data_IF_497550506080
#
_entry.id   IF_497550506080
#
_cell.length_a   1.000
_cell.length_b   1.000
_cell.length_c   1.000
_cell.angle_alpha   90.00
_cell.angle_beta   90.00
_cell.angle_gamma   90.00
#
_symmetry.space_group_name_H-M   'P 1'
#
loop_
_entity.id
_entity.type
_entity.pdbx_description
1 polymer ?
#
# COMPACT_ATOMS: atom_id res chain seq x y z
N UNK A 1 -1.59 10.49 23.77
CA UNK A 1 -1.55 9.50 22.61
C UNK A 1 -1.37 9.97 21.75
N UNK A 2 -0.52 10.01 20.41
CA UNK A 2 -0.80 10.49 18.89
C UNK A 2 -2.08 9.68 18.36
N UNK A 3 -3.13 9.66 18.02
CA UNK A 3 -4.11 9.16 17.66
C UNK A 3 -4.25 9.65 15.45
N UNK A 4 -3.75 8.19 14.51
CA UNK A 4 -4.24 8.60 13.43
C UNK A 4 -5.72 8.31 13.06
N UNK A 5 -6.84 8.32 12.05
CA UNK A 5 -7.56 7.68 11.69
C UNK A 5 -7.68 7.90 10.48
N UNK A 6 -8.03 6.50 10.02
CA UNK A 6 -7.98 6.18 7.85
C UNK A 6 -9.24 5.73 8.04
N UNK A 7 -9.99 6.09 6.71
CA UNK A 7 -11.23 6.09 5.99
C UNK A 7 -10.20 5.04 4.97
N UNK A 8 -10.74 4.03 4.32
CA UNK A 8 -10.58 2.85 3.23
C UNK A 8 -11.37 2.16 3.11
N UNK A 9 -10.95 1.37 1.71
CA UNK A 9 -11.47 -0.43 1.35
C UNK A 9 -10.16 -1.02 2.25
N UNK A 10 -11.05 -2.41 2.53
CA UNK A 10 -10.18 -3.50 3.27
C UNK A 10 -10.40 -4.44 2.77
N UNK A 11 -9.81 -5.85 2.90
CA UNK A 11 -8.14 -5.54 3.32
C UNK A 11 -7.31 -4.55 2.19
N UNK A 12 -6.70 -3.41 2.89
CA UNK A 12 -5.54 -2.80 1.75
C UNK A 12 -4.23 -2.40 2.10
N UNK A 13 -3.08 -2.81 1.74
CA UNK A 13 -1.39 -3.01 1.60
C UNK A 13 -1.22 -1.63 1.86
N UNK A 14 -2.13 -0.59 1.37
CA UNK A 14 -1.51 0.71 1.41
C UNK A 14 -1.84 1.23 3.01
N UNK A 15 -2.67 0.90 3.55
CA UNK A 15 -3.60 1.24 4.84
C UNK A 15 -2.51 0.55 5.92
N UNK A 16 -1.91 -1.19 5.75
CA UNK A 16 -0.88 -1.57 6.30
C UNK A 16 0.52 -1.16 6.70
N UNK A 17 0.77 -0.29 5.74
CA UNK A 17 1.88 0.74 6.18
C UNK A 17 1.62 1.36 7.08
N UNK A 18 1.03 2.23 7.34
CA UNK A 18 0.39 2.83 8.62
C UNK A 18 0.26 1.83 9.82
N UNK A 19 -0.52 0.84 9.93
CA UNK A 19 -0.42 0.05 11.02
C UNK A 19 0.81 -0.70 11.56
N UNK A 20 1.61 -0.85 10.62
CA UNK A 20 3.03 -1.90 10.88
C UNK A 20 3.88 -0.34 11.64
N UNK A 21 3.77 0.67 10.63
CA UNK A 21 4.61 1.84 11.64
C UNK A 21 3.95 2.32 12.85
N UNK A 22 2.97 2.63 13.08
CA UNK A 22 1.80 2.34 14.46
C UNK A 22 2.42 1.54 14.99
N UNK A 23 2.43 0.46 14.88
CA UNK A 23 2.97 -0.89 15.79
C UNK A 23 4.45 -0.85 16.08
N UNK A 24 5.28 -0.26 15.53
CA UNK A 24 6.42 0.04 15.50
C UNK A 24 7.17 1.18 16.83
N UNK A 25 6.21 2.27 16.17
CA UNK A 25 6.09 3.98 16.64
C UNK A 25 5.50 4.61 18.18
N UNK A 26 5.01 2.86 18.37
CA UNK A 26 3.80 3.49 19.47
C UNK A 26 3.05 4.70 18.96
N UNK A 27 2.40 4.42 17.86
CA UNK A 27 0.97 5.66 17.52
C UNK A 27 -0.26 4.86 16.92
N UNK A 28 -1.33 4.98 17.61
CA UNK A 28 -2.86 4.68 17.52
C UNK A 28 -3.09 4.89 16.06
N UNK A 29 -3.39 3.77 15.37
CA UNK A 29 -3.76 3.98 13.99
C UNK A 29 -5.58 3.34 14.02
N UNK A 30 -6.40 4.10 14.00
CA UNK A 30 -7.69 3.40 13.56
C UNK A 30 -8.13 3.40 12.56
N UNK A 31 -8.44 2.60 12.02
CA UNK A 31 -9.12 2.19 10.85
C UNK A 31 -10.39 1.63 10.33
N UNK A 32 -11.19 2.68 9.81
CA UNK A 32 -12.72 2.63 9.50
C UNK A 32 -12.53 2.36 7.89
N UNK A 33 -13.48 1.07 7.18
CA UNK A 33 -13.78 1.12 6.10
C UNK A 33 -14.59 -0.25 6.40
N UNK A 34 -15.18 -0.50 4.95
CA UNK A 34 -15.44 -1.74 4.26
C UNK A 34 -14.73 -2.69 3.13
N UNK A 35 -15.19 -3.70 2.52
CA UNK A 35 -14.73 -4.02 0.94
C UNK A 35 -15.35 -3.04 0.07
N UNK A 36 -14.19 -2.74 -0.97
CA UNK A 36 -14.49 -2.13 -2.03
C UNK A 36 -15.53 -2.26 -2.67
N UNK A 37 -16.31 -3.23 -2.75
CA UNK A 37 -17.59 -3.31 -3.54
C UNK A 37 -18.79 -2.15 -2.66
N UNK A 38 -18.49 -2.49 -1.21
CA UNK A 38 -19.50 -1.64 -0.33
C UNK A 38 -19.05 -0.70 -0.14
N UNK A 39 -18.05 0.12 -0.37
CA UNK A 39 -17.86 1.48 -0.04
C UNK A 39 -18.76 3.03 -0.78
N UNK A 40 -19.40 2.35 -1.87
CA UNK A 40 -20.71 3.23 -2.62
C UNK A 40 -21.74 3.16 -1.71
N UNK A 41 -21.96 2.21 -0.33
CA UNK A 41 -23.36 3.07 1.00
C UNK A 41 -22.23 3.37 1.94
N UNK A 42 -21.37 3.98 1.98
CA UNK A 42 -20.94 4.66 3.05
C UNK A 42 -20.87 6.46 2.34
N UNK A 43 -21.14 6.96 3.68
CA UNK A 43 -20.65 8.87 3.85
C UNK A 43 -19.41 8.81 4.03
N UNK A 44 -18.31 9.40 2.98
CA UNK A 44 -16.86 9.34 3.28
C UNK A 44 -16.89 10.95 3.92
N UNK A 45 -16.29 11.17 5.24
CA UNK A 45 -16.01 11.86 5.60
C UNK A 45 -15.37 11.58 7.06
N UNK A 46 -14.74 12.38 7.83
CA UNK A 46 -14.09 11.82 9.16
C UNK A 46 -14.76 11.20 10.33
N UNK A 47 -15.78 11.35 10.20
CA UNK A 47 -16.67 9.96 11.02
C UNK A 47 -17.45 9.63 9.87
N UNK A 48 -17.11 8.54 9.22
CA UNK A 48 -17.15 7.48 8.14
C UNK A 48 -18.76 7.29 8.44
N UNK A 49 -19.75 6.90 8.05
CA UNK A 49 -21.08 6.20 8.48
C UNK A 49 -21.84 5.23 7.53
N UNK A 50 -22.29 4.51 7.57
CA UNK A 50 -22.96 3.14 6.84
C UNK A 50 -24.23 4.74 6.48
N UNK A 51 -24.85 4.24 5.21
CA UNK A 51 -26.41 5.05 4.74
C UNK A 51 -27.17 4.49 4.85
N UNK A 52 -28.36 4.60 5.05
CA UNK A 52 -29.48 3.65 4.81
C UNK A 52 -29.97 3.79 3.74
N UNK A 53 -30.73 2.57 3.18
CA UNK A 53 -31.11 2.15 1.70
C UNK A 53 -31.96 3.64 1.06
N UNK A 54 -32.73 4.24 1.77
CA UNK A 54 -33.34 5.45 1.57
C UNK A 54 -32.40 6.54 1.49
N UNK A 55 -31.56 7.01 2.08
CA UNK A 55 -30.17 7.80 1.39
C UNK A 55 -29.32 7.51 0.57
N UNK A 56 -29.51 6.07 0.20
CA UNK A 56 -28.43 5.78 -0.77
C UNK A 56 -29.19 6.34 -2.16
N UNK A 57 -29.28 7.50 -2.36
CA UNK A 57 -29.85 8.22 -3.69
C UNK A 57 -29.02 8.98 -4.45
N UNK A 58 -29.13 8.88 -6.47
CA UNK A 58 -28.19 10.07 -6.59
C UNK A 58 -28.48 11.15 -7.03
N UNK A 59 -29.19 11.69 -6.40
CA UNK A 59 -29.65 13.09 -5.84
C UNK A 59 -29.41 13.45 -4.26
N UNK A 60 -28.80 12.59 -3.54
CA UNK A 60 -27.85 12.88 -2.01
C UNK A 60 -27.54 14.24 -2.06
N UNK A 61 -27.28 15.36 -1.19
CA UNK A 61 -26.79 16.37 -1.58
C UNK A 61 -25.11 16.02 -1.75
N UNK A 62 -24.73 14.82 -0.84
CA UNK A 62 -23.12 14.40 -0.95
C UNK A 62 -22.97 12.98 -2.57
N UNK A 63 -24.01 12.96 -2.97
CA UNK A 63 -23.73 12.56 -3.86
C UNK A 63 -22.26 12.66 -5.20
N UNK A 64 -21.67 11.95 -5.45
CA UNK A 64 -20.50 12.29 -6.33
C UNK A 64 -20.39 11.35 -7.39
N UNK A 65 -20.06 11.60 -8.66
CA UNK A 65 -19.75 10.24 -9.59
C UNK A 65 -18.18 9.61 -8.96
N UNK A 66 -18.85 8.70 -9.36
CA UNK A 66 -16.74 7.64 -8.91
C UNK A 66 -15.72 8.12 -9.97
N UNK A 67 -14.51 7.69 -9.59
CA UNK A 67 -14.03 8.18 -10.74
C UNK A 67 -12.48 7.01 -10.34
N UNK A 68 -11.89 6.67 -10.97
CA UNK A 68 -10.41 5.82 -10.90
C UNK A 68 -10.71 4.33 -9.67
N UNK A 69 -11.03 3.69 -10.16
CA UNK A 69 -11.28 2.38 -9.55
C UNK A 69 -12.21 2.17 -8.48
N UNK A 70 -13.33 3.57 -8.52
CA UNK A 70 -14.64 3.57 -8.28
C UNK A 70 -15.61 3.44 -9.24
N UNK A 71 -16.70 2.59 -9.43
CA UNK A 71 -18.16 3.04 -10.99
C UNK A 71 -18.78 3.27 -9.75
N UNK A 72 -19.79 4.14 -10.89
CA UNK A 72 -21.21 4.59 -9.55
C UNK A 72 -21.08 5.88 -8.82
N UNK A 73 -22.14 5.66 -8.03
CA UNK A 73 -22.42 7.24 -7.07
C UNK A 73 -21.72 6.62 -5.52
N UNK A 74 -21.12 7.55 -5.24
CA UNK A 74 -19.89 7.95 -4.26
C UNK A 74 -20.94 8.52 -3.65
N UNK A 75 -20.63 8.47 -1.96
CA UNK A 75 -21.19 9.94 -1.07
C UNK A 75 -20.08 11.13 -0.05
N UNK A 76 -19.66 11.63 -0.72
CA UNK A 76 -18.56 12.71 -0.21
C UNK A 76 -19.11 14.01 0.55
N UNK A 77 -18.59 13.87 1.43
CA UNK A 77 -19.08 15.50 2.52
C UNK A 77 -18.21 16.53 2.28
N UNK A 78 -18.72 17.73 1.71
CA UNK A 78 -17.65 19.04 1.03
C UNK A 78 -16.78 18.94 2.36
N UNK A 79 -16.66 18.89 3.91
CA UNK A 79 -15.56 18.68 4.45
C UNK A 79 -14.65 17.32 4.25
N UNK A 80 -14.78 16.25 4.09
CA UNK A 80 -14.20 15.29 3.37
C UNK A 80 -13.18 16.22 2.26
N UNK A 81 -14.07 16.34 1.04
CA UNK A 81 -13.21 17.17 -0.27
C UNK A 81 -12.42 18.06 0.32
N UNK A 82 -12.75 19.05 0.80
CA UNK A 82 -12.04 20.58 1.56
C UNK A 82 -10.54 19.59 2.05
N UNK A 83 -10.68 18.26 3.20
CA UNK A 83 -9.67 17.68 3.27
C UNK A 83 -8.53 16.75 2.00
N UNK A 84 -9.51 16.47 1.69
CA UNK A 84 -8.91 15.36 0.74
C UNK A 84 -9.46 15.90 -1.01
N UNK A 85 -8.82 16.90 -1.61
CA UNK A 85 -8.81 17.32 -2.66
C UNK A 85 -9.11 16.10 -4.17
N UNK A 86 -8.43 15.41 -3.79
CA UNK A 86 -8.31 13.96 -5.11
C UNK A 86 -9.54 13.32 -4.51
N UNK A 87 -10.29 13.17 -3.69
CA UNK A 87 -11.18 12.29 -3.20
C UNK A 87 -11.41 10.72 -3.02
N UNK A 88 -9.97 10.56 -2.94
CA UNK A 88 -9.45 9.09 -2.88
C UNK A 88 -9.13 8.42 -1.42
N UNK A 89 -8.97 7.10 -1.51
CA UNK A 89 -8.83 6.24 -0.23
C UNK A 89 -7.64 5.70 -0.30
N UNK A 90 -6.63 5.68 0.20
CA UNK A 90 -7.18 5.81 2.04
C UNK A 90 -6.47 7.48 2.16
N UNK A 91 -7.92 7.53 2.74
CA UNK A 91 -7.94 8.89 3.82
C UNK A 91 -7.79 9.16 4.75
N UNK A 92 -6.66 9.52 5.49
CA UNK A 92 -6.27 9.81 6.59
C UNK A 92 -6.57 11.26 7.01
N UNK A 93 -6.78 11.57 8.74
CA UNK A 93 -6.91 12.52 9.28
C UNK A 93 -6.28 12.50 10.57
N UNK A 94 -5.86 13.58 10.84
CA UNK A 94 -5.00 14.07 12.49
C UNK A 94 -6.21 13.99 13.30
N UNK A 95 -5.98 13.87 14.56
CA UNK A 95 -7.12 13.71 15.54
C UNK A 95 -8.02 14.47 15.53
N UNK A 96 -8.16 15.68 15.52
CA UNK A 96 -9.16 16.95 14.97
C UNK A 96 -9.73 16.41 14.01
N UNK A 97 -9.28 16.00 12.60
CA UNK A 97 -10.27 16.05 11.39
C UNK A 97 -10.19 16.91 10.75
N UNK A 98 -9.40 18.26 10.98
CA UNK A 98 -8.85 19.20 10.31
C UNK A 98 -8.23 19.40 9.13
N UNK A 99 -7.15 17.95 9.07
CA UNK A 99 -6.11 18.65 8.39
C UNK A 99 -6.40 17.16 7.82
N UNK A 100 -6.77 16.34 6.54
CA UNK A 100 -6.41 15.52 5.75
C UNK A 100 -5.04 14.82 4.96
N UNK A 101 -4.48 13.46 5.30
CA UNK A 101 -3.56 13.39 4.70
C UNK A 101 -3.91 12.19 3.58
N UNK A 102 -3.37 12.53 2.69
CA UNK A 102 -3.21 11.39 1.16
C UNK A 102 -2.30 10.82 0.83
N UNK A 103 -2.01 9.73 -0.19
CA UNK A 103 -1.33 9.29 -0.47
C UNK A 103 -0.55 8.51 0.64
N UNK A 104 -0.46 6.71 0.05
CA UNK A 104 -0.09 6.12 1.39
C UNK A 104 1.20 6.33 2.01
N UNK A 105 2.16 6.44 0.93
CA UNK A 105 3.75 7.14 1.72
C UNK A 105 3.50 8.17 2.84
N UNK A 106 2.49 9.11 2.46
CA UNK A 106 2.66 11.09 2.68
C UNK A 106 1.75 10.51 4.61
N UNK A 107 0.93 9.13 4.72
CA UNK A 107 -0.31 8.89 5.65
C UNK A 107 1.02 8.34 6.37
N UNK A 108 2.16 7.16 5.89
CA UNK A 108 3.68 6.53 6.21
C UNK A 108 4.48 7.71 7.19
N UNK A 109 4.42 8.65 6.45
CA UNK A 109 5.44 9.64 6.71
C UNK A 109 4.83 10.19 8.17
N UNK A 110 3.83 10.56 8.28
CA UNK A 110 2.78 10.81 9.09
C UNK A 110 2.79 10.02 10.63
N UNK A 111 2.82 9.31 10.30
CA UNK A 111 2.60 8.17 11.76
C UNK A 111 4.51 7.80 12.37
N UNK A 112 5.24 7.98 11.40
CA UNK A 112 6.72 7.99 11.76
C UNK A 112 7.12 9.20 12.51
N UNK A 113 6.94 10.49 11.67
CA UNK A 113 6.69 11.82 12.38
C UNK A 113 6.61 11.88 13.81
N UNK A 114 4.79 11.50 13.98
CA UNK A 114 4.33 11.82 15.58
C UNK A 114 4.98 10.65 16.01
N UNK A 115 5.56 9.51 15.86
CA UNK A 115 5.64 8.47 16.67
C UNK A 115 7.23 8.51 17.65
N UNK A 116 7.42 7.85 18.96
CA UNK A 116 8.16 8.45 19.43
C UNK A 116 9.26 7.23 20.27
N UNK A 117 8.67 6.24 20.43
CA UNK A 117 9.22 4.72 20.58
C UNK A 117 10.03 4.24 19.78
N UNK A 118 9.89 4.48 18.01
CA UNK A 118 11.32 3.77 17.50
C UNK A 118 11.18 5.39 16.72
N UNK A 119 12.02 5.41 16.00
CA UNK A 119 12.68 6.66 14.63
C UNK A 119 12.83 5.40 13.50
N UNK A 120 11.69 5.79 12.95
CA UNK A 120 11.35 5.22 11.18
C UNK A 120 11.82 6.25 10.18
N UNK A 121 12.33 7.03 10.40
CA UNK A 121 12.53 8.34 9.49
C UNK A 121 13.75 8.59 9.15
N UNK A 122 14.79 8.56 9.72
CA UNK A 122 16.52 9.05 9.63
C UNK A 122 16.52 10.00 10.97
N UNK A 123 17.70 10.31 11.25
CA UNK A 123 18.24 11.00 12.73
C UNK A 123 18.49 12.17 12.18
N UNK A 124 18.73 12.99 10.57
CA UNK A 124 18.63 13.66 10.22
C UNK A 124 18.36 14.36 8.97
N UNK A 125 18.26 15.83 8.22
CA UNK A 125 17.28 15.72 7.45
C UNK A 125 18.30 14.95 6.20
N UNK A 126 19.25 14.14 6.09
CA UNK A 126 19.77 13.56 4.43
C UNK A 126 19.66 12.35 4.88
N UNK A 127 19.58 11.50 5.99
CA UNK A 127 18.77 10.52 5.99
C UNK A 127 17.20 10.05 5.44
N UNK A 128 16.57 11.26 6.45
CA UNK A 128 15.53 11.23 5.75
C UNK A 128 15.12 11.55 4.37
N UNK A 129 16.01 12.55 3.47
CA UNK A 129 15.62 12.43 2.06
C UNK A 129 16.38 11.44 1.61
N UNK A 130 17.05 10.68 2.15
CA UNK A 130 17.39 9.12 1.88
C UNK A 130 16.09 8.54 1.38
N UNK A 131 15.69 8.50 3.05
CA UNK A 131 14.37 7.27 3.28
C UNK A 131 13.36 7.52 1.54
N UNK A 132 13.07 9.02 1.80
CA UNK A 132 12.20 9.75 0.72
C UNK A 132 12.56 9.24 -0.69
N UNK A 133 13.63 9.40 -0.76
CA UNK A 133 14.38 8.48 -2.36
C UNK A 133 13.99 7.40 -2.53
N UNK A 134 13.71 6.34 -1.69
CA UNK A 134 13.09 5.03 -1.80
C UNK A 134 11.70 4.98 -2.10
N UNK A 135 10.76 6.00 -1.30
CA UNK A 135 9.42 6.14 -0.74
C UNK A 135 8.74 6.58 -2.29
N UNK A 136 9.75 7.51 -2.89
CA UNK A 136 9.46 8.24 -4.00
C UNK A 136 9.52 7.08 -5.40
N UNK A 137 10.60 6.28 -5.04
CA UNK A 137 10.58 4.99 -6.43
C UNK A 137 9.40 4.07 -6.38
N UNK A 138 9.17 4.11 -5.19
CA UNK A 138 8.38 3.07 -4.60
C UNK A 138 7.11 2.97 -4.68
N UNK A 139 6.48 4.71 -5.68
CA UNK A 139 5.48 5.39 -5.41
C UNK A 139 5.53 4.93 -6.88
N UNK A 140 6.50 5.26 -7.93
CA UNK A 140 6.41 4.91 -9.05
C UNK A 140 6.20 3.06 -9.65
N UNK A 141 6.50 2.17 -8.83
CA UNK A 141 6.66 0.84 -9.20
C UNK A 141 4.63 0.66 -8.59
N UNK A 142 4.29 1.41 -7.24
CA UNK A 142 2.92 1.11 -6.90
C UNK A 142 2.00 1.18 -7.68
N UNK A 143 2.16 2.70 -8.94
CA UNK A 143 1.66 2.95 -9.36
C UNK A 143 1.10 2.22 -10.83
N UNK A 144 2.55 1.77 -11.26
CA UNK A 144 2.60 0.65 -12.42
C UNK A 144 2.20 -0.65 -11.98
N UNK A 145 2.21 -0.89 -11.23
CA UNK A 145 1.96 -2.21 -10.80
C UNK A 145 -0.24 -2.20 -10.38
N UNK A 146 -0.32 -0.75 -9.73
CA UNK A 146 -1.87 -0.90 -9.94
C UNK A 146 -2.48 -0.78 -11.09
N UNK A 147 -2.05 -0.25 -12.53
CA UNK A 147 -2.12 -0.11 -13.75
C UNK A 147 -2.40 -1.34 -14.36
N UNK A 148 -1.41 -2.11 -14.14
CA UNK A 148 -1.45 -3.30 -14.07
C UNK A 148 -2.52 -4.59 -14.07
N UNK A 149 -2.60 -4.19 -12.65
CA UNK A 149 -3.18 -5.17 -11.54
C UNK A 149 -5.06 -4.67 -11.78
N UNK A 150 -5.59 -3.84 -12.41
CA UNK A 150 -6.80 -3.14 -12.95
C UNK A 150 -7.32 -4.01 -14.35
N UNK A 151 -6.22 -4.17 -14.94
CA UNK A 151 -6.53 -4.84 -16.02
C UNK A 151 -6.07 -6.00 -16.53
N UNK A 152 -5.90 -6.85 -15.25
CA UNK A 152 -5.23 -8.36 -15.55
C UNK A 152 -6.62 -9.35 -16.86
N UNK A 153 -7.74 -9.02 -16.87
CA UNK A 153 -8.58 -9.72 -17.52
C UNK A 153 -8.36 -9.42 -19.10
N UNK A 154 -7.72 -8.09 -19.02
CA UNK A 154 -7.59 -7.63 -20.46
C UNK A 154 -6.01 -7.26 -20.85
N UNK A 155 -5.10 -7.51 -20.00
CA UNK A 155 -4.02 -7.06 -20.35
C UNK A 155 -3.01 -7.49 -21.61
N UNK A 156 -2.02 -6.45 -22.17
CA UNK A 156 -2.09 -6.70 -23.30
C UNK A 156 0.02 -6.71 -23.24
N UNK A 157 0.39 -7.13 -24.11
CA UNK A 157 1.87 -7.08 -24.24
C UNK A 157 2.72 -6.21 -24.12
N UNK A 158 2.33 -4.91 -24.32
CA UNK A 158 2.84 -3.66 -24.03
C UNK A 158 2.63 -3.48 -22.80
N UNK A 159 1.35 -4.06 -21.74
CA UNK A 159 0.88 -3.48 -20.41
C UNK A 159 1.71 -4.99 -19.75
N UNK A 160 1.97 -6.02 -20.13
CA UNK A 160 2.98 -6.56 -19.56
C UNK A 160 4.30 -6.47 -19.19
N UNK A 161 4.85 -6.35 -20.78
CA UNK A 161 6.27 -5.28 -20.96
C UNK A 161 6.68 -4.59 -20.20
N UNK A 162 5.89 -3.35 -19.58
CA UNK A 162 6.18 -1.50 -18.99
C UNK A 162 5.69 -2.63 -17.57
N UNK A 163 5.15 -3.37 -17.07
CA UNK A 163 5.32 -4.10 -15.49
C UNK A 163 6.64 -4.81 -15.16
N UNK A 164 6.87 -5.55 -16.16
CA UNK A 164 8.28 -5.91 -16.24
C UNK A 164 9.14 -4.93 -15.97
N UNK A 165 9.51 -4.22 -17.33
CA UNK A 165 10.68 -3.07 -16.98
C UNK A 165 10.45 -2.55 -15.62
N UNK A 166 9.11 -2.01 -14.54
CA UNK A 166 8.75 -1.30 -13.67
C UNK A 166 9.73 -2.36 -12.83
N UNK A 167 9.35 -3.58 -12.79
CA UNK A 167 9.60 -4.68 -12.18
C UNK A 167 10.76 -4.59 -11.68
N UNK A 168 11.61 -4.87 -12.85
CA UNK A 168 13.13 -4.91 -12.91
C UNK A 168 13.85 -3.64 -12.42
N UNK A 169 13.59 -2.54 -12.72
CA UNK A 169 14.18 -1.12 -12.48
C UNK A 169 13.96 -0.97 -11.27
N UNK A 170 12.97 -1.45 -9.90
CA UNK A 170 12.57 -0.98 -8.62
C UNK A 170 13.36 -2.32 -7.95
N UNK A 171 13.06 -3.49 -8.38
CA UNK A 171 13.67 -4.66 -7.42
C UNK A 171 15.37 -4.65 -7.77
N UNK A 172 15.99 -3.79 -8.88
CA UNK A 172 17.21 -4.31 -9.41
C UNK A 172 18.31 -3.17 -8.46
N UNK A 173 17.24 -1.74 -7.92
CA UNK A 173 17.44 -0.74 -6.49
C UNK A 173 16.95 -1.26 -5.57
N UNK A 174 16.30 -1.93 -5.23
CA UNK A 174 16.24 -2.53 -3.80
C UNK A 174 17.02 -3.77 -3.76
N UNK A 175 17.59 -4.72 -4.53
CA UNK A 175 18.78 -5.68 -4.39
C UNK A 175 19.74 -4.81 -4.54
N UNK A 176 20.33 -3.86 -5.14
CA UNK A 176 22.04 -3.06 -4.89
C UNK A 176 21.64 -2.58 -3.01
N UNK A 177 21.02 -2.22 -2.94
CA UNK A 177 20.52 -1.14 -1.65
C UNK A 177 21.02 -2.29 -0.42
N UNK A 178 20.04 -3.31 -0.63
CA UNK A 178 20.42 -4.45 0.47
C UNK A 178 22.43 -5.34 -0.01
N UNK A 179 22.36 -4.60 -0.92
CA UNK A 179 24.10 -5.29 -1.12
C UNK A 179 25.09 -4.64 -0.16
N UNK A 180 24.79 -3.04 0.20
CA UNK A 180 25.22 -2.21 1.20
C UNK A 180 25.11 -1.91 2.43
N UNK A 181 23.98 -2.28 2.60
CA UNK A 181 22.94 -2.51 4.09
C UNK A 181 22.34 -3.07 4.26
N UNK A 182 22.06 -3.34 5.49
CA UNK A 182 20.83 -4.38 6.00
C UNK A 182 19.45 -4.18 6.08
N UNK A 183 19.22 -2.76 5.90
CA UNK A 183 18.03 -2.41 5.51
C UNK A 183 17.97 -1.71 4.02
N UNK A 184 16.94 -0.98 3.74
CA UNK A 184 16.61 -0.46 2.18
C UNK A 184 17.42 0.63 2.03
N UNK A 185 17.21 2.00 3.30
CA UNK A 185 17.65 2.89 3.38
C UNK A 185 19.26 3.44 4.12
N UNK A 186 19.67 2.58 4.87
CA UNK A 186 20.74 2.41 5.54
C UNK A 186 21.45 0.97 6.77
N UNK A 187 21.75 1.54 8.09
CA UNK A 187 21.95 0.37 9.01
C UNK A 187 20.47 -0.36 9.54
N UNK A 188 19.74 0.82 9.86
CA UNK A 188 18.40 0.79 10.32
C UNK A 188 17.29 0.70 9.53
N UNK A 189 15.75 -0.15 10.81
CA UNK A 189 14.65 0.05 9.56
C UNK A 189 14.21 1.52 9.87
N UNK A 190 13.90 1.54 8.57
CA UNK A 190 12.78 2.37 8.40
C UNK A 190 11.92 2.45 7.62
N UNK A 191 10.80 3.30 6.83
CA UNK A 191 9.66 3.65 6.18
C UNK A 191 9.61 3.03 4.77
N UNK A 192 10.82 3.06 4.43
CA UNK A 192 11.03 2.51 3.34
C UNK A 192 11.07 0.61 3.05
N UNK A 193 11.51 0.52 4.08
CA UNK A 193 11.50 -1.01 4.31
C UNK A 193 10.07 -1.51 4.45
N UNK A 194 8.82 -1.08 5.01
CA UNK A 194 7.71 -1.11 5.70
C UNK A 194 6.62 -0.78 4.33
N UNK A 195 7.01 0.35 3.30
CA UNK A 195 6.31 0.95 2.02
C UNK A 195 6.62 -0.21 0.82
N UNK A 196 8.21 -0.42 0.84
CA UNK A 196 8.25 -2.00 -0.24
C UNK A 196 7.84 -3.18 0.41
N UNK A 197 7.66 -3.53 1.42
CA UNK A 197 6.94 -4.78 2.00
C UNK A 197 5.27 -4.83 1.67
N UNK A 198 4.69 -3.79 1.53
CA UNK A 198 3.40 -3.50 1.71
C UNK A 198 3.13 -3.51 -0.06
N UNK A 199 3.70 -2.75 -0.79
CA UNK A 199 3.31 -2.64 -2.10
C UNK A 199 3.80 -3.63 -2.55
N UNK A 200 5.30 -4.38 -2.41
CA UNK A 200 5.29 -5.73 -3.07
C UNK A 200 4.70 -6.91 -3.09
N UNK A 201 4.14 -7.10 -1.79
CA UNK A 201 2.77 -7.85 -1.36
C UNK A 201 1.52 -7.32 -2.00
N UNK A 202 1.71 -6.16 -2.09
CA UNK A 202 0.35 -6.02 -3.36
C UNK A 202 0.42 -6.37 -4.61
N UNK A 203 1.54 -6.32 -5.45
CA UNK A 203 1.90 -6.88 -6.61
C UNK A 203 1.99 -8.09 -6.58
N UNK A 204 2.00 -9.14 -5.46
CA UNK A 204 2.62 -10.62 -5.51
C UNK A 204 1.29 -11.52 -5.64
N UNK A 205 -0.25 -10.33 -5.48
CA UNK A 205 -1.06 -10.95 -6.05
C UNK A 205 -1.41 -11.20 -7.41
N UNK A 206 -0.42 -10.63 -8.52
CA UNK A 206 -0.49 -11.52 -9.38
C UNK A 206 -0.94 -13.08 -9.74
N UNK A 207 -0.19 -13.70 -8.67
CA UNK A 207 -0.12 -14.95 -8.40
C UNK A 207 -1.86 -15.56 -8.90
N UNK A 208 -2.87 -14.54 -8.48
CA UNK A 208 -4.34 -15.19 -8.18
C UNK A 208 -4.15 -15.16 -9.71
N UNK A 209 -4.00 -14.44 -10.60
CA UNK A 209 -4.21 -14.08 -12.12
C UNK A 209 -3.22 -15.12 -13.32
N UNK A 210 -3.01 -15.83 -12.76
CA UNK A 210 -1.92 -16.86 -13.15
C UNK A 210 -2.73 -17.95 -14.71
N UNK A 211 -3.43 -18.46 -14.46
CA UNK A 211 -4.05 -19.00 -15.24
C UNK A 211 -4.68 -18.15 -16.64
N UNK A 212 -5.05 -16.88 -16.33
CA UNK A 212 -5.35 -15.55 -17.45
C UNK A 212 -4.48 -14.98 -17.61
N UNK A 213 -2.80 -14.97 -17.13
CA UNK A 213 -1.91 -15.07 -17.63
C UNK A 213 -0.70 -15.84 -18.68
N UNK A 214 -1.11 -16.79 -18.34
CA UNK A 214 -0.99 -17.98 -19.29
C UNK A 214 -1.58 -18.19 -20.56
N UNK A 215 -2.70 -17.97 -20.58
CA UNK A 215 -3.57 -18.04 -21.61
C UNK A 215 -3.58 -17.00 -22.52
N UNK A 216 -2.69 -16.18 -22.18
CA UNK A 216 -2.33 -14.96 -22.86
C UNK A 216 -1.24 -15.14 -23.13
N UNK A 217 -0.43 -16.49 -22.82
CA UNK A 217 1.10 -16.99 -23.10
C UNK A 217 2.25 -15.92 -22.00
N UNK A 218 2.05 -15.70 -21.64
CA UNK A 218 2.40 -14.56 -19.89
C UNK A 218 2.84 -15.52 -18.79
N UNK A 219 3.97 -15.12 -18.75
CA UNK A 219 4.07 -15.51 -16.88
C UNK A 219 4.29 -14.78 -15.98
N UNK A 220 4.39 -15.41 -15.15
CA UNK A 220 4.33 -14.48 -13.91
C UNK A 220 5.57 -13.60 -13.14
N UNK A 221 5.60 -12.39 -13.60
CA UNK A 221 7.13 -11.69 -13.43
C UNK A 221 7.24 -11.89 -12.25
N UNK A 222 6.73 -11.84 -11.20
CA UNK A 222 7.70 -12.53 -9.83
C UNK A 222 8.72 -13.61 -9.71
N UNK A 223 7.66 -14.81 -10.29
CA UNK A 223 8.20 -16.42 -10.81
C UNK A 223 9.33 -16.31 -11.75
N UNK A 224 9.09 -15.45 -13.50
CA UNK A 224 10.46 -15.25 -13.70
C UNK A 224 11.95 -14.83 -13.66
N UNK A 225 11.69 -13.87 -12.79
CA UNK A 225 12.94 -12.61 -11.64
C UNK A 225 13.13 -13.42 -10.53
N UNK A 226 12.45 -14.42 -9.95
CA UNK A 226 12.98 -14.92 -8.22
C UNK A 226 14.21 -15.22 -8.29
N UNK A 227 15.09 -15.56 -9.23
CA UNK A 227 16.32 -16.07 -8.84
C UNK A 227 17.64 -14.69 -8.71
N UNK A 228 16.83 -13.61 -9.65
CA UNK A 228 17.61 -12.16 -9.85
C UNK A 228 17.57 -11.11 -8.47
N UNK A 229 17.13 -11.52 -7.75
CA UNK A 229 16.71 -10.94 -6.45
C UNK A 229 16.75 -11.22 -5.42
N UNK A 230 17.59 -12.09 -4.63
CA UNK A 230 17.39 -12.77 -3.47
C UNK A 230 17.74 -12.63 -2.46
N UNK A 231 18.28 -11.07 -2.23
CA UNK A 231 18.36 -10.38 -1.13
C UNK A 231 17.21 -9.67 -0.85
N UNK A 232 16.21 -8.86 -1.90
CA UNK A 232 15.34 -8.12 -1.92
C UNK A 232 13.98 -9.07 -1.55
N UNK A 233 14.06 -10.45 -1.78
CA UNK A 233 12.90 -11.68 -1.60
C UNK A 233 13.48 -11.73 -0.48
N UNK A 234 14.26 -12.14 -0.02
CA UNK A 234 14.92 -12.41 1.45
C UNK A 234 13.93 -11.19 2.65
N UNK A 235 14.77 -10.49 2.17
CA UNK A 235 14.42 -9.18 3.24
C UNK A 235 13.13 -9.38 3.21
N UNK A 236 12.11 -9.16 2.15
CA UNK A 236 10.57 -9.59 2.09
C UNK A 236 10.46 -10.89 3.63
N UNK A 237 11.23 -11.86 3.43
CA UNK A 237 10.14 -12.41 4.18
C UNK A 237 11.22 -12.59 5.53
N UNK A 238 12.03 -11.76 5.98
CA UNK A 238 12.28 -11.60 6.88
C UNK A 238 12.04 -10.89 7.75
N UNK A 239 11.42 -9.71 7.10
CA UNK A 239 10.45 -8.34 7.75
C UNK A 239 9.08 -9.30 8.30
N UNK A 240 8.53 -10.15 7.30
CA UNK A 240 7.32 -10.70 7.18
C UNK A 240 6.78 -11.68 8.67
N UNK A 241 8.63 -12.19 9.11
CA UNK A 241 8.62 -13.17 10.22
C UNK A 241 8.58 -11.92 11.78
N UNK A 242 8.50 -10.66 11.35
CA UNK A 242 8.72 -9.78 12.54
C UNK A 242 7.24 -9.60 12.80
N UNK A 243 6.93 -9.85 14.30
CA UNK A 243 5.66 -9.39 14.79
C UNK A 243 4.93 -8.22 14.41
N UNK A 244 5.31 -7.01 14.34
CA UNK A 244 4.71 -5.87 13.98
C UNK A 244 4.22 -6.08 12.86
N UNK A 245 4.79 -7.07 11.42
CA UNK A 245 4.34 -6.99 10.11
C UNK A 245 3.60 -8.06 9.80
N UNK A 246 4.02 -9.34 10.89
CA UNK A 246 3.16 -10.79 10.97
C UNK A 246 2.06 -10.69 11.31
N UNK A 247 1.52 -9.65 12.44
CA UNK A 247 -0.14 -9.24 12.95
C UNK A 247 -1.05 -8.50 11.88
N UNK A 248 -0.22 -7.99 10.92
CA UNK A 248 -1.05 -7.08 9.71
C UNK A 248 -1.38 -7.98 8.52
N UNK A 249 -0.10 -8.40 8.30
CA UNK A 249 0.34 -9.24 7.19
C UNK A 249 -0.81 -10.23 7.03
N UNK A 250 -0.95 -11.01 8.37
CA UNK A 250 -1.18 -12.39 8.54
C UNK A 250 -0.78 -13.45 7.30
N UNK A 251 -1.93 -14.24 6.80
CA UNK A 251 -1.67 -14.95 5.39
C UNK A 251 -1.10 -14.74 4.41
N UNK A 252 -1.29 -13.14 4.24
CA UNK A 252 -1.02 -12.86 3.26
C UNK A 252 -0.25 -13.44 1.84
N UNK A 253 1.09 -13.45 2.20
CA UNK A 253 1.94 -13.92 1.45
C UNK A 253 2.27 -15.24 1.54
N UNK A 254 1.27 -16.02 2.60
CA UNK A 254 1.82 -17.57 2.31
C UNK A 254 1.49 -18.64 1.70
N UNK A 255 1.03 -18.39 0.58
CA UNK A 255 0.98 -18.25 -0.83
C UNK A 255 1.84 -18.32 -2.09
N UNK A 256 2.18 -17.19 -1.31
CA UNK A 256 3.24 -16.78 -2.21
C UNK A 256 4.80 -17.32 -2.15
N UNK A 257 4.92 -18.20 -0.61
CA UNK A 257 5.88 -18.22 -0.19
C UNK A 257 6.31 -19.98 -0.39
N UNK A 258 5.21 -20.58 -0.40
CA UNK A 258 4.79 -21.97 -1.29
C UNK A 258 5.53 -21.82 -2.31
N UNK A 259 5.00 -21.00 -3.15
CA UNK A 259 4.89 -21.29 -4.22
C UNK A 259 6.19 -21.24 -4.91
N UNK A 260 7.05 -20.28 -4.32
CA UNK A 260 8.63 -19.64 -4.85
C UNK A 260 9.57 -20.18 -4.00
N UNK A 261 9.13 -21.88 -3.39
CA UNK A 261 9.99 -22.49 -2.37
C UNK A 261 11.17 -22.50 -1.53
N UNK A 262 10.57 -21.34 -1.49
CA UNK A 262 11.36 -20.21 -0.05
C UNK A 262 10.78 -20.91 1.09
N UNK A 263 11.24 -22.03 1.43
CA UNK A 263 11.05 -23.40 2.68
C UNK A 263 12.14 -23.00 3.18
N UNK A 264 11.57 -22.79 4.42
CA UNK A 264 12.77 -23.46 5.36
C UNK A 264 13.77 -23.76 5.30
N UNK A 265 14.85 -23.28 5.35
CA UNK A 265 16.56 -23.55 5.73
C UNK A 265 16.69 -22.62 7.02
#
# INVERSE_FOLDING_TARGET
>A
MYKLKIFSYLPNPRVWKALIAGNICGVEVEVIGDKPANLGTWLWDFNPKMLNEDELNPDHKYARVGKRGFSGVLYKTDSFLKAHPFGTVPAAFNPEGNIGIFESNSILRAVARVGKEFNLYGQDPYEASRIDSFLDANLVFAREAQVYMLDYDNVSEEGYERMTAAYEFYLSGIESALEESPYIAGADLSIADISFVCDFSQFLREGHYEDVLKDKGFSLIAEKFKDEYPKTLKHLISLNKRKEFSTVLGTYLDWYKSKLQITRK
#
